data_IF_652661180876
#
_entry.id   IF_652661180876
#
_cell.length_a   1.000
_cell.length_b   1.000
_cell.length_c   1.000
_cell.angle_alpha   90.00
_cell.angle_beta   90.00
_cell.angle_gamma   90.00
#
_symmetry.space_group_name_H-M   'P 1'
#
loop_
_entity.id
_entity.type
_entity.pdbx_description
1 polymer ?
#
# COMPACT_ATOMS: atom_id res chain seq x y z
N UNK A 1 -8.17 20.45 -22.07
CA UNK A 1 -7.04 20.99 -20.48
C UNK A 1 -7.67 20.61 -19.41
N UNK A 2 -8.77 19.66 -18.48
CA UNK A 2 -8.98 19.87 -17.59
C UNK A 2 -8.00 19.00 -16.88
N UNK A 3 -6.93 17.80 -17.76
CA UNK A 3 -6.78 16.76 -17.25
C UNK A 3 -5.49 16.70 -16.08
N UNK A 4 -4.53 17.70 -16.43
CA UNK A 4 -3.38 17.75 -15.27
C UNK A 4 -3.72 18.40 -13.91
N UNK A 5 -5.08 19.21 -14.01
CA UNK A 5 -5.50 19.59 -12.48
C UNK A 5 -5.85 18.41 -11.53
N UNK A 6 -6.99 17.41 -12.37
CA UNK A 6 -7.40 16.20 -12.00
C UNK A 6 -6.28 15.57 -11.26
N UNK A 7 -5.10 15.03 -12.32
CA UNK A 7 -4.18 14.48 -11.76
C UNK A 7 -3.39 15.19 -10.20
N UNK A 8 -2.96 16.52 -10.53
CA UNK A 8 -2.58 17.02 -9.51
C UNK A 8 -3.48 16.95 -8.40
N UNK A 9 -4.56 17.22 -8.11
CA UNK A 9 -5.38 17.07 -6.96
C UNK A 9 -5.25 15.05 -6.72
N UNK A 10 -5.83 14.25 -7.52
CA UNK A 10 -5.12 13.09 -7.10
C UNK A 10 -4.09 12.71 -6.19
N UNK A 11 -2.70 12.85 -7.28
CA UNK A 11 -1.41 13.08 -6.42
C UNK A 11 -1.47 13.53 -5.23
N UNK A 12 -1.84 14.49 -5.06
CA UNK A 12 -1.42 15.29 -4.08
C UNK A 12 -2.57 14.52 -2.60
N UNK A 13 -3.81 14.08 -2.94
CA UNK A 13 -4.51 13.56 -1.79
C UNK A 13 -3.58 11.95 -1.48
N UNK A 14 -3.54 11.44 -2.46
CA UNK A 14 -2.86 10.64 -2.35
C UNK A 14 -1.53 10.67 -1.33
N UNK A 15 -0.73 11.48 -1.45
CA UNK A 15 0.16 11.87 -0.98
C UNK A 15 0.41 12.29 0.60
N UNK A 16 -1.02 13.13 0.56
CA UNK A 16 -1.09 13.33 2.59
C UNK A 16 -2.11 12.05 2.92
N UNK A 17 -2.82 11.25 2.29
CA UNK A 17 -2.86 9.72 2.52
C UNK A 17 -1.61 9.05 3.17
N UNK A 18 -0.53 9.07 2.22
CA UNK A 18 0.59 8.24 2.49
C UNK A 18 1.27 9.04 3.92
N UNK A 19 1.59 10.12 3.78
CA UNK A 19 1.88 10.98 5.13
C UNK A 19 1.22 10.82 6.07
N UNK A 20 -0.42 10.74 6.29
CA UNK A 20 -1.28 10.21 7.77
C UNK A 20 -0.81 9.00 8.05
N UNK A 21 -1.09 8.16 7.43
CA UNK A 21 -0.98 7.14 7.50
C UNK A 21 0.43 6.96 8.37
N UNK A 22 1.60 7.27 7.52
CA UNK A 22 2.52 6.78 7.97
C UNK A 22 3.01 7.51 9.41
N UNK A 23 2.42 8.76 9.17
CA UNK A 23 2.56 9.26 10.20
C UNK A 23 2.24 9.00 11.43
N UNK A 24 1.25 8.74 11.38
CA UNK A 24 0.36 7.90 12.49
C UNK A 24 0.75 6.71 13.02
N UNK A 25 1.41 6.00 12.23
CA UNK A 25 1.82 4.41 12.41
C UNK A 25 3.19 4.68 13.11
N UNK A 26 3.99 6.03 12.73
CA UNK A 26 5.37 5.96 13.67
C UNK A 26 5.01 6.61 14.79
N UNK A 27 3.65 7.73 15.00
CA UNK A 27 3.41 7.92 16.36
C UNK A 27 3.11 7.02 17.23
N UNK A 28 2.18 5.85 16.76
CA UNK A 28 1.70 4.91 17.29
C UNK A 28 2.84 4.00 17.86
N UNK A 29 4.08 3.81 17.46
CA UNK A 29 5.08 3.02 17.08
C UNK A 29 5.84 3.45 18.37
N UNK A 30 6.43 4.75 17.93
CA UNK A 30 7.14 5.30 18.92
C UNK A 30 6.22 5.39 20.57
N UNK A 31 4.92 5.64 20.64
CA UNK A 31 4.35 5.56 21.86
C UNK A 31 4.52 4.68 22.63
N UNK A 32 4.09 3.70 21.75
CA UNK A 32 3.88 1.96 22.60
C UNK A 32 5.15 1.32 22.93
N UNK A 33 6.53 2.37 22.60
CA UNK A 33 7.79 1.52 22.78
C UNK A 33 7.67 0.66 22.06
N UNK A 34 7.80 0.08 20.66
CA UNK A 34 7.70 -1.12 19.80
C UNK A 34 8.83 -1.96 19.64
N UNK A 35 9.64 -2.71 20.52
CA UNK A 35 10.66 -2.74 21.30
C UNK A 35 11.57 -4.46 19.66
N UNK A 36 10.34 -4.87 19.33
CA UNK A 36 10.43 -6.38 18.67
C UNK A 36 9.44 -6.46 17.14
N UNK A 37 10.34 -7.19 16.34
CA UNK A 37 9.01 -7.04 15.01
C UNK A 37 8.36 -8.91 15.28
N UNK A 38 7.15 -8.58 14.77
CA UNK A 38 6.25 -10.29 14.91
C UNK A 38 6.24 -10.77 13.08
N UNK A 39 5.80 -11.47 13.09
CA UNK A 39 5.74 -12.36 11.55
C UNK A 39 5.03 -11.28 10.83
N UNK A 40 4.03 -10.71 11.40
CA UNK A 40 3.08 -9.88 10.48
C UNK A 40 3.77 -8.46 9.82
N UNK A 41 4.76 -7.83 10.72
CA UNK A 41 5.50 -6.84 10.18
C UNK A 41 6.42 -7.21 9.15
N UNK A 42 7.52 -8.52 9.28
CA UNK A 42 8.38 -8.87 8.47
C UNK A 42 8.25 -9.73 7.02
N UNK A 43 6.81 -9.86 7.32
CA UNK A 43 6.15 -10.45 5.94
C UNK A 43 5.56 -9.12 5.21
N UNK A 44 5.52 -8.31 5.30
CA UNK A 44 5.39 -6.78 4.66
C UNK A 44 6.64 -5.83 4.31
N UNK A 45 7.87 -6.51 4.61
CA UNK A 45 9.47 -6.28 4.10
C UNK A 45 9.60 -6.58 2.65
N UNK A 46 8.96 -7.40 2.17
CA UNK A 46 9.36 -7.29 0.50
C UNK A 46 8.58 -7.62 -0.21
N UNK A 47 8.36 -6.80 -1.63
CA UNK A 47 7.74 -6.80 -2.56
C UNK A 47 7.12 -9.00 -2.91
N UNK A 48 6.60 -9.23 -2.86
CA UNK A 48 5.89 -10.57 -3.33
C UNK A 48 4.81 -10.46 -4.30
N UNK A 49 5.06 -11.69 -4.73
CA UNK A 49 3.66 -12.10 -6.40
C UNK A 49 2.38 -12.07 -4.91
N UNK A 50 2.34 -12.25 -4.03
CA UNK A 50 0.77 -12.79 -3.62
C UNK A 50 0.32 -11.85 -3.21
N UNK A 51 1.27 -10.70 -2.62
CA UNK A 51 0.52 -9.12 -2.44
C UNK A 51 0.18 -8.72 -3.65
N UNK A 52 0.64 -8.24 -4.70
CA UNK A 52 0.40 -7.89 -5.82
C UNK A 52 -0.87 -8.82 -6.25
N UNK A 53 -0.74 -10.10 -6.55
CA UNK A 53 -2.14 -11.09 -6.65
C UNK A 53 -3.36 -10.47 -6.01
N UNK A 54 -3.22 -10.00 -4.63
CA UNK A 54 -4.17 -9.32 -3.82
C UNK A 54 -4.39 -8.03 -4.48
N UNK A 55 -3.16 -7.10 -4.76
CA UNK A 55 -3.84 -5.63 -5.41
C UNK A 55 -4.32 -5.61 -6.45
N UNK A 56 -3.63 -6.59 -7.40
CA UNK A 56 -4.45 -6.59 -8.76
C UNK A 56 -6.38 -7.40 -8.73
N UNK A 57 -6.26 -8.18 -7.52
CA UNK A 57 -7.90 -8.66 -7.54
C UNK A 57 -8.88 -7.27 -6.76
N UNK A 58 -8.11 -6.51 -5.86
CA UNK A 58 -8.36 -5.23 -5.42
C UNK A 58 -8.84 -4.21 -6.61
N UNK A 59 -7.98 -4.47 -7.88
CA UNK A 59 -8.18 -3.31 -8.33
C UNK A 59 -8.85 -3.29 -9.30
N UNK A 60 -9.53 -4.82 -9.71
CA UNK A 60 -10.14 -5.66 -10.57
C UNK A 60 -11.76 -4.82 -9.74
N UNK A 61 -11.62 -5.44 -8.56
CA UNK A 61 -13.35 -5.00 -8.03
C UNK A 61 -13.67 -3.90 -7.59
N UNK A 62 -11.75 -2.89 -7.43
CA UNK A 62 -12.40 -1.39 -7.29
C UNK A 62 -13.28 -0.50 -8.52
N UNK A 63 -11.88 -1.56 -9.64
CA UNK A 63 -12.78 -0.55 -11.13
C UNK A 63 -13.98 -1.50 -11.68
N UNK A 64 -14.54 -2.00 -11.16
CA UNK A 64 -15.84 -2.96 -11.76
C UNK A 64 -17.12 -2.54 -10.64
N UNK A 65 -16.70 -1.93 -9.30
CA UNK A 65 -17.64 -1.59 -8.28
C UNK A 65 -17.83 0.21 -8.90
N UNK A 66 -17.10 0.72 -9.13
CA UNK A 66 -16.70 2.45 -9.96
C UNK A 66 -17.84 2.31 -11.27
N UNK A 67 -18.04 1.62 -12.07
CA UNK A 67 -19.03 1.46 -13.46
C UNK A 67 -20.42 1.17 -13.28
N UNK A 68 -20.43 0.23 -11.71
CA UNK A 68 -21.84 -0.19 -11.56
C UNK A 68 -22.89 1.42 -10.78
N UNK A 69 -23.40 2.10 -11.40
CA UNK A 69 -24.37 2.69 -10.49
C UNK A 69 -25.16 2.05 -8.83
N UNK A 70 -24.95 1.29 -8.70
CA UNK A 70 -25.93 0.60 -7.60
C UNK A 70 -24.41 0.18 -6.67
N UNK A 71 -23.59 0.76 -7.28
CA UNK A 71 -22.79 -0.10 -6.06
C UNK A 71 -21.80 1.29 -5.59
N UNK A 72 -21.67 1.33 -4.49
CA UNK A 72 -20.93 2.82 -3.64
C UNK A 72 -19.36 2.57 -4.17
N UNK A 73 -19.30 4.41 -3.99
CA UNK A 73 -17.71 3.94 -4.44
C UNK A 73 -17.08 4.05 -3.05
N UNK A 74 -17.85 3.93 -2.07
CA UNK A 74 -16.52 3.55 -0.62
C UNK A 74 -16.24 1.69 -0.47
N UNK A 75 -17.08 0.97 -1.44
CA UNK A 75 -16.21 -0.03 -1.82
C UNK A 75 -15.10 -0.45 -2.96
N UNK A 76 -14.70 0.28 -3.77
CA UNK A 76 -13.98 0.51 -4.41
C UNK A 76 -12.71 1.12 -3.49
N UNK A 77 -13.00 1.68 -2.79
CA UNK A 77 -11.90 2.79 -1.86
C UNK A 77 -11.47 1.49 -0.79
N UNK A 78 -12.38 1.02 -0.28
CA UNK A 78 -12.04 -0.25 0.77
C UNK A 78 -11.03 -1.31 0.44
N UNK A 79 -11.41 -1.98 -0.45
CA UNK A 79 -10.86 -2.76 -1.23
C UNK A 79 -9.62 -2.40 -2.03
N UNK A 80 -9.06 -0.85 -2.18
CA UNK A 80 -8.04 -0.24 -2.77
C UNK A 80 -7.11 -0.59 -1.39
N UNK A 81 -7.66 0.00 -0.10
CA UNK A 81 -6.91 0.29 1.28
C UNK A 81 -6.60 -1.17 1.88
N UNK A 82 -6.84 -1.99 1.54
CA UNK A 82 -6.39 -2.95 1.84
C UNK A 82 -5.57 -3.84 1.47
N UNK A 83 -4.71 -3.11 0.28
CA UNK A 83 -3.78 -3.47 -0.31
C UNK A 83 -2.44 -2.61 -0.50
N UNK A 84 -3.06 -1.43 0.17
CA UNK A 84 -1.97 -0.14 0.50
C UNK A 84 -1.51 0.26 1.68
N UNK A 85 -2.47 0.05 2.67
CA UNK A 85 -2.21 0.85 4.30
C UNK A 85 -1.47 -0.09 4.93
N UNK A 86 -1.34 -1.59 5.26
CA UNK A 86 -0.61 -2.71 5.84
C UNK A 86 0.87 -1.75 5.70
N UNK A 87 1.27 -2.48 4.54
CA UNK A 87 2.94 -1.89 3.48
C UNK A 87 3.17 -0.30 4.26
N UNK A 88 2.37 0.46 4.27
CA UNK A 88 2.61 2.01 4.83
C UNK A 88 2.43 1.75 6.12
N UNK A 89 1.88 1.23 7.14
CA UNK A 89 1.83 1.23 8.51
C UNK A 89 3.56 1.08 8.89
N UNK A 90 3.39 -0.73 8.47
CA UNK A 90 4.84 -1.16 8.22
C UNK A 90 5.90 -0.05 8.10
N UNK A 91 5.82 0.47 7.05
CA UNK A 91 7.00 1.61 6.27
C UNK A 91 6.99 2.75 7.61
N UNK A 92 5.70 2.95 8.30
CA UNK A 92 5.97 3.99 9.20
C UNK A 92 6.27 3.34 10.79
N UNK A 93 6.23 2.23 11.10
CA UNK A 93 7.03 1.67 12.28
C UNK A 93 8.33 1.20 12.22
N UNK A 94 8.74 1.21 10.80
CA UNK A 94 9.86 0.78 10.31
C UNK A 94 10.88 2.23 11.01
N UNK A 95 10.19 3.04 10.80
CA UNK A 95 11.01 4.57 10.43
C UNK A 95 11.23 5.15 12.67
N UNK A 96 10.60 4.34 13.27
CA UNK A 96 10.80 4.52 14.40
C UNK A 96 11.46 3.45 15.09
N UNK A 97 11.81 2.29 14.50
CA UNK A 97 12.82 1.09 15.02
C UNK A 97 14.57 1.76 14.90
N UNK A 98 14.74 1.65 16.42
CA UNK A 98 16.26 2.26 16.16
C UNK A 98 17.23 1.37 15.53
N UNK A 99 18.07 1.84 15.62
CA UNK A 99 19.08 1.26 14.56
C UNK A 99 20.12 -0.14 15.86
N UNK A 100 19.46 -0.29 16.90
CA UNK A 100 19.83 -1.70 17.44
C UNK A 100 18.72 -2.65 17.64
N UNK A 101 17.80 -2.51 16.85
CA UNK A 101 16.96 -3.38 16.68
C UNK A 101 17.31 -4.93 16.12
N UNK A 102 17.24 -5.93 16.96
CA UNK A 102 17.75 -6.99 16.15
C UNK A 102 16.81 -7.85 15.79
N UNK A 103 16.69 -8.18 14.61
CA UNK A 103 15.42 -8.89 14.10
C UNK A 103 16.37 -10.26 13.90
N UNK A 104 15.76 -11.71 15.35
CA UNK A 104 15.79 -12.46 15.48
C UNK A 104 15.02 -13.40 13.67
N UNK A 105 15.63 -13.69 12.54
CA UNK A 105 15.56 -14.10 11.76
C UNK A 105 15.84 -15.65 11.37
N UNK A 106 14.96 -16.70 11.89
CA UNK A 106 15.79 -18.05 12.13
C UNK A 106 16.71 -18.14 12.77
N UNK A 107 17.95 -18.34 12.52
CA UNK A 107 18.96 -18.76 13.40
C UNK A 107 20.18 -17.11 13.06
N UNK A 108 19.89 -16.66 12.68
CA UNK A 108 20.88 -15.09 12.49
C UNK A 108 20.39 -13.99 13.20
N UNK A 109 21.33 -13.24 13.67
CA UNK A 109 21.12 -12.12 14.27
C UNK A 109 21.57 -10.99 12.91
N UNK A 110 20.58 -10.31 12.81
CA UNK A 110 20.90 -9.37 11.34
C UNK A 110 21.13 -7.45 11.96
N UNK A 111 21.62 -6.76 12.52
CA UNK A 111 21.99 -5.60 13.20
C UNK A 111 21.88 -4.44 11.81
N UNK A 112 21.38 -3.42 12.13
CA UNK A 112 21.12 -2.32 10.65
C UNK A 112 19.59 -2.80 10.13
N UNK A 113 18.75 -3.57 10.01
CA UNK A 113 17.25 -3.58 9.56
C UNK A 113 16.39 -2.60 9.08
N UNK A 114 16.90 -1.65 10.27
CA UNK A 114 15.84 -0.34 10.52
C UNK A 114 15.10 -0.34 9.23
N UNK A 115 16.15 0.64 8.18
CA UNK A 115 16.00 1.17 7.44
C UNK A 115 15.76 0.04 5.97
N UNK A 116 16.00 -1.40 5.89
CA UNK A 116 15.38 -2.35 5.23
C UNK A 116 13.85 -2.32 5.53
N UNK A 117 13.61 -2.25 6.46
CA UNK A 117 12.18 -2.37 6.90
C UNK A 117 11.16 -1.35 6.14
N UNK A 118 11.40 -0.31 6.38
CA UNK A 118 10.99 1.19 5.86
C UNK A 118 11.00 0.82 4.55
N UNK A 119 12.11 1.00 3.91
CA UNK A 119 12.72 0.98 2.39
C UNK A 119 11.68 -0.25 1.88
N UNK A 120 11.97 -1.64 2.17
CA UNK A 120 10.94 -2.88 1.60
C UNK A 120 9.63 -2.52 1.94
N UNK A 121 9.14 -1.96 2.82
CA UNK A 121 7.53 -2.10 2.65
C UNK A 121 7.08 -0.41 2.02
N UNK A 122 7.86 0.35 1.90
CA UNK A 122 7.43 1.56 1.07
C UNK A 122 7.20 1.11 -0.39
N UNK A 123 8.71 0.16 -0.91
CA UNK A 123 8.64 -0.18 -1.99
C UNK A 123 7.61 -1.31 -2.58
N UNK A 124 7.22 -1.88 -1.28
CA UNK A 124 5.73 -3.00 -1.65
C UNK A 124 4.65 -2.04 -1.91
N UNK A 125 4.33 -0.85 -1.10
CA UNK A 125 3.24 -0.34 -1.46
C UNK A 125 3.86 0.29 -2.76
N UNK A 126 4.45 0.82 -3.26
CA UNK A 126 4.73 1.43 -4.82
C UNK A 126 4.52 0.22 -5.37
N UNK A 127 5.11 -1.03 -5.69
CA UNK A 127 4.69 -1.96 -6.50
C UNK A 127 3.26 -2.09 -6.31
N UNK A 128 2.61 -1.92 -5.26
CA UNK A 128 0.79 -2.62 -4.81
C UNK A 128 -0.04 -1.15 -5.64
N UNK A 129 0.79 -0.24 -5.50
CA UNK A 129 0.38 1.01 -6.39
C UNK A 129 -0.19 1.16 -7.79
N UNK A 130 1.60 0.96 -8.47
CA UNK A 130 1.36 1.12 -9.77
C UNK A 130 0.60 -0.54 -10.29
N UNK A 131 0.38 -1.44 -9.71
CA UNK A 131 -0.49 -2.86 -9.77
C UNK A 131 -1.91 -2.38 -10.22
N UNK A 132 -2.44 -1.91 -9.13
CA UNK A 132 -3.51 -1.69 -8.83
C UNK A 132 -3.76 -0.38 -10.04
N UNK A 133 -2.73 0.89 -10.10
CA UNK A 133 -3.17 1.44 -11.29
C UNK A 133 -3.36 1.06 -13.04
N UNK A 134 -2.29 0.09 -13.12
CA UNK A 134 -2.26 -0.29 -14.21
C UNK A 134 -3.48 -1.03 -14.48
N UNK A 135 -4.05 -2.41 -13.57
CA UNK A 135 -5.17 -3.13 -13.60
C UNK A 135 -6.11 -2.04 -13.79
N UNK A 136 -6.46 -1.33 -12.92
CA UNK A 136 -7.49 -0.37 -12.75
C UNK A 136 -7.79 0.42 -14.50
N UNK A 137 -6.55 0.64 -14.77
CA UNK A 137 -6.88 1.08 -16.37
C UNK A 137 -7.18 0.46 -17.14
N UNK A 138 -6.44 -1.04 -17.33
CA UNK A 138 -6.64 -2.25 -18.56
C UNK A 138 -8.53 -2.30 -17.96
N UNK A 139 -9.01 -2.37 -16.77
CA UNK A 139 -10.12 -2.61 -16.36
C UNK A 139 -11.01 -1.51 -17.50
N UNK A 140 -10.50 -0.36 -17.02
CA UNK A 140 -11.27 1.12 -17.98
C UNK A 140 -11.09 0.82 -19.50
N UNK A 141 -10.07 0.41 -19.82
CA UNK A 141 -10.13 0.55 -21.28
C UNK A 141 -11.09 -0.88 -21.99
N UNK A 142 -10.78 -2.22 -21.40
CA UNK A 142 -11.91 -2.97 -21.75
C UNK A 142 -13.20 -3.04 -21.35
N UNK A 143 -13.96 -1.65 -20.93
CA UNK A 143 -15.07 -1.48 -20.83
C UNK A 143 -15.70 -0.54 -21.42
N UNK A 144 -14.66 0.22 -22.03
CA UNK A 144 -14.49 1.07 -23.24
C UNK A 144 -15.19 0.84 -24.25
N UNK A 145 -14.47 -0.35 -24.79
CA UNK A 145 -14.27 -1.29 -25.51
C UNK A 145 -15.57 -1.99 -25.76
N UNK A 146 -15.46 -2.97 -25.01
CA UNK A 146 -16.65 -3.91 -24.76
C UNK A 146 -18.32 -3.52 -24.67
N UNK A 147 -18.38 -2.12 -24.47
CA UNK A 147 -19.99 -1.32 -24.58
C UNK A 147 -19.93 -0.87 -25.98
N UNK A 148 -19.10 -1.27 -27.34
CA UNK A 148 -19.40 -1.10 -28.60
C UNK A 148 -20.28 -2.46 -29.31
N UNK A 149 -20.87 -3.57 -28.43
CA UNK A 149 -21.55 -4.35 -28.91
C UNK A 149 -23.30 -4.37 -28.78
#
# INVERSE_FOLDING_TARGET
MSDGRLIRRSAVTVGFGVLAVVGTASLISWGLGVSYLQSEITGRTSPNLIDLGIAIAAAVAGSFSMTRKQLSNSIAGVAIAVALVPPLCVSGIGLTLGSEMVAVFGRGTVAGLTNQIAEGSFLLFLANLIGITVTSLVVFLVQRYGSFR
#
